data_IF_710650480754
#
_entry.id   IF_710650480754
#
_cell.length_a   1.000
_cell.length_b   1.000
_cell.length_c   1.000
_cell.angle_alpha   90.00
_cell.angle_beta   90.00
_cell.angle_gamma   90.00
#
_symmetry.space_group_name_H-M   'P 1'
#
loop_
_entity.id
_entity.type
_entity.pdbx_description
1 polymer ?
#
# COMPACT_ATOMS: atom_id res chain seq x y z
N UNK A 1 3.93 4.06 6.65
CA UNK A 1 4.35 4.13 5.74
C UNK A 1 5.70 2.66 5.62
N UNK A 2 5.61 2.14 4.63
CA UNK A 2 5.94 1.20 4.68
C UNK A 2 5.96 0.15 3.86
N UNK A 3 6.45 -0.44 3.65
CA UNK A 3 6.59 -1.48 2.86
C UNK A 3 7.81 -2.00 2.70
N UNK A 4 7.72 -3.13 2.35
CA UNK A 4 8.64 -3.51 1.53
C UNK A 4 9.33 -5.17 1.66
N UNK A 5 9.65 -6.17 0.76
CA UNK A 5 9.48 -7.30 0.97
C UNK A 5 8.24 -7.77 0.31
N UNK A 6 8.37 -9.33 -0.32
CA UNK A 6 7.09 -9.52 -0.73
C UNK A 6 5.65 -9.83 0.00
N UNK A 7 4.20 -9.90 -0.18
CA UNK A 7 3.29 -10.05 0.67
C UNK A 7 3.53 -11.15 1.44
N UNK A 8 4.25 -12.09 1.29
CA UNK A 8 4.02 -12.78 2.31
C UNK A 8 4.72 -12.75 3.84
N UNK A 9 6.24 -12.34 3.37
CA UNK A 9 7.05 -11.43 4.29
C UNK A 9 6.38 -10.52 5.07
N UNK A 10 5.75 -9.52 4.47
CA UNK A 10 5.27 -8.34 4.95
C UNK A 10 4.15 -8.78 5.86
N UNK A 11 3.33 -9.80 5.63
CA UNK A 11 2.04 -10.63 6.21
C UNK A 11 2.26 -11.21 7.22
N UNK A 12 3.92 -12.00 8.06
CA UNK A 12 3.92 -12.71 9.25
C UNK A 12 4.66 -11.29 9.43
N UNK A 13 4.44 -10.57 9.61
CA UNK A 13 5.46 -9.14 10.34
C UNK A 13 4.37 -8.37 11.17
N UNK A 14 3.00 -8.59 10.26
CA UNK A 14 2.17 -7.46 10.57
C UNK A 14 1.00 -8.32 11.68
N UNK A 15 1.13 -9.24 11.66
CA UNK A 15 -0.41 -10.02 12.20
C UNK A 15 -0.11 -10.54 13.51
N UNK A 16 -0.75 -10.26 14.69
CA UNK A 16 -0.78 -11.10 15.66
C UNK A 16 -1.42 -12.29 15.64
N UNK A 17 -1.59 -13.52 16.55
CA UNK A 17 -1.95 -14.99 16.30
C UNK A 17 -3.42 -14.77 16.73
N UNK A 18 -3.86 -13.41 17.32
CA UNK A 18 -5.28 -13.27 17.61
C UNK A 18 -6.05 -12.97 16.78
N UNK A 19 -5.65 -12.36 15.58
CA UNK A 19 -6.38 -11.86 14.24
C UNK A 19 -6.70 -13.04 13.56
N UNK A 20 -7.87 -13.83 14.04
CA UNK A 20 -8.79 -14.55 13.17
C UNK A 20 -9.26 -14.20 11.88
N UNK A 21 -9.59 -12.70 11.86
CA UNK A 21 -10.91 -12.54 11.00
C UNK A 21 -9.63 -11.98 9.75
N UNK A 22 -8.73 -11.61 9.69
CA UNK A 22 -7.47 -11.23 8.83
C UNK A 22 -7.13 -12.64 8.34
N UNK A 23 -6.75 -13.25 9.07
CA UNK A 23 -6.07 -14.74 8.78
C UNK A 23 -6.67 -15.55 7.88
N UNK A 24 -8.30 -15.78 8.02
CA UNK A 24 -9.12 -15.80 7.12
C UNK A 24 -9.15 -15.08 5.48
N UNK A 25 -9.03 -13.93 5.44
CA UNK A 25 -9.20 -13.70 4.46
C UNK A 25 -7.95 -13.49 3.64
N UNK A 26 -6.56 -13.61 4.29
CA UNK A 26 -5.68 -14.16 3.77
C UNK A 26 -5.29 -15.43 2.89
N UNK A 27 -5.90 -16.42 4.02
CA UNK A 27 -5.88 -17.81 3.35
C UNK A 27 -7.20 -17.99 1.89
N UNK A 28 -7.59 -16.75 1.71
CA UNK A 28 -8.50 -17.16 0.23
C UNK A 28 -7.84 -16.32 -0.78
N UNK A 29 -6.38 -15.91 -1.04
CA UNK A 29 -5.72 -15.47 -1.46
C UNK A 29 -6.38 -14.71 -2.24
N UNK A 30 -6.92 -13.43 -1.94
CA UNK A 30 -7.52 -12.25 -2.22
C UNK A 30 -6.48 -11.47 -2.19
N UNK A 31 -5.64 -11.07 -2.88
CA UNK A 31 -4.49 -10.42 -3.00
C UNK A 31 -4.91 -9.28 -4.57
N UNK A 32 -4.66 -7.96 -4.36
CA UNK A 32 -4.57 -7.41 -5.73
C UNK A 32 -3.25 -6.52 -5.85
N UNK A 33 -2.53 -6.59 -7.40
CA UNK A 33 -1.39 -6.08 -7.40
C UNK A 33 -1.73 -5.10 -8.33
N UNK A 34 -0.78 -4.23 -7.50
CA UNK A 34 -0.89 -3.05 -7.61
C UNK A 34 -0.99 -2.68 -9.74
N UNK A 35 0.33 -3.61 -9.50
CA UNK A 35 0.87 -3.59 -11.07
C UNK A 35 -0.10 -3.89 -12.55
N UNK A 36 -1.01 -4.45 -12.02
CA UNK A 36 -2.31 -5.40 -13.43
C UNK A 36 -3.76 -4.81 -12.36
N UNK A 37 -4.36 -4.67 -11.04
CA UNK A 37 -5.39 -5.00 -10.83
C UNK A 37 -5.81 -3.47 -11.46
N UNK A 38 -7.24 -4.09 -11.29
CA UNK A 38 -8.42 -2.78 -11.56
C UNK A 38 -8.95 -2.02 -10.22
N UNK A 39 -9.95 -1.20 -10.16
CA UNK A 39 -10.53 -0.42 -8.92
C UNK A 39 -11.10 -1.47 -9.09
N UNK A 40 -12.53 -2.22 -9.39
CA UNK A 40 -12.93 -3.72 -8.83
C UNK A 40 -12.33 -4.69 -8.15
N UNK A 41 -11.07 -4.82 -8.65
CA UNK A 41 -10.01 -5.77 -8.13
C UNK A 41 -9.92 -5.06 -6.69
N UNK A 42 -9.52 -4.11 -6.86
CA UNK A 42 -9.31 -3.54 -4.96
C UNK A 42 -10.22 -3.30 -3.94
N UNK A 43 -11.59 -3.51 -4.55
CA UNK A 43 -12.67 -3.45 -3.56
C UNK A 43 -12.84 -4.56 -3.23
N UNK A 44 -12.99 -5.97 -4.15
CA UNK A 44 -12.71 -7.32 -3.61
C UNK A 44 -12.35 -7.73 -2.54
N UNK A 45 -10.35 -6.82 -2.64
CA UNK A 45 -9.50 -7.72 -2.20
C UNK A 45 -9.13 -7.57 -0.76
N UNK A 46 -8.73 -8.05 -0.35
CA UNK A 46 -8.13 -8.07 1.11
C UNK A 46 -6.71 -7.47 1.60
N UNK A 47 -6.12 -7.71 0.44
CA UNK A 47 -4.67 -7.23 0.51
C UNK A 47 -4.64 -5.95 -1.12
N UNK A 48 -3.70 -4.85 -1.05
CA UNK A 48 -3.40 -4.37 -2.31
C UNK A 48 -1.79 -3.95 -2.02
N UNK A 49 -1.32 -5.03 -2.56
CA UNK A 49 0.37 -5.08 -3.20
C UNK A 49 0.30 -4.04 -3.86
N UNK A 50 1.77 -3.45 -3.36
CA UNK A 50 3.04 -2.96 -4.86
C UNK A 50 2.09 -1.59 -5.04
N UNK A 51 1.28 -0.82 -3.74
CA UNK A 51 0.39 0.14 -4.14
C UNK A 51 1.32 1.49 -4.97
N UNK A 52 2.48 1.53 -4.82
CA UNK A 52 3.41 2.01 -5.53
C UNK A 52 3.45 2.04 -7.16
N UNK A 53 3.46 1.09 -7.58
CA UNK A 53 3.31 0.93 -8.76
C UNK A 53 1.79 0.82 -9.60
N UNK A 54 0.77 0.76 -8.74
CA UNK A 54 -0.67 1.38 -9.01
C UNK A 54 -0.95 2.80 -9.38
N UNK A 55 0.09 3.33 -8.65
CA UNK A 55 0.81 4.81 -8.79
C UNK A 55 1.36 5.34 -9.79
N UNK A 56 2.28 4.33 -9.78
CA UNK A 56 2.82 4.61 -11.32
C UNK A 56 1.82 4.72 -12.61
N UNK A 57 1.12 3.37 -12.60
CA UNK A 57 0.38 3.34 -13.59
C UNK A 57 -0.68 4.50 -13.97
N UNK A 58 -1.20 4.71 -12.76
CA UNK A 58 -2.18 6.12 -12.78
C UNK A 58 -1.35 6.89 -13.63
N UNK A 59 -0.45 8.05 -13.25
CA UNK A 59 0.42 8.79 -13.90
C UNK A 59 0.80 8.74 -15.28
N UNK A 60 1.19 7.68 -15.64
CA UNK A 60 1.64 7.12 -16.84
C UNK A 60 0.05 7.37 -17.79
N UNK A 61 -0.70 6.77 -17.27
CA UNK A 61 -1.78 6.81 -18.17
C UNK A 61 -3.16 8.62 -17.94
N UNK A 62 -1.79 9.33 -17.36
CA UNK A 62 -2.88 10.75 -17.10
C UNK A 62 -3.84 10.73 -16.39
N UNK A 63 -3.79 10.13 -15.25
CA UNK A 63 -4.93 9.69 -14.07
C UNK A 63 -5.22 10.99 -13.17
N UNK A 64 -5.77 11.18 -12.68
CA UNK A 64 -5.68 12.15 -11.22
C UNK A 64 -5.92 11.24 -10.09
N UNK A 65 -4.62 11.35 -9.07
CA UNK A 65 -4.18 10.33 -7.92
C UNK A 65 -4.55 10.75 -6.58
N UNK A 66 -5.35 11.67 -6.64
CA UNK A 66 -5.46 12.83 -6.16
C UNK A 66 -6.77 11.84 -4.89
N UNK A 67 -7.85 11.39 -5.79
CA UNK A 67 -8.74 10.99 -4.98
C UNK A 67 -8.46 9.57 -4.83
N UNK A 68 -7.55 8.88 -4.91
CA UNK A 68 -7.16 7.50 -5.42
C UNK A 68 -7.67 6.65 -3.44
N UNK A 69 -6.79 7.37 -2.61
CA UNK A 69 -6.82 6.72 -1.41
C UNK A 69 -8.16 6.99 -0.80
N UNK A 70 -9.23 7.98 -0.80
CA UNK A 70 -10.66 8.43 -0.80
C UNK A 70 -11.72 7.44 -1.40
N UNK A 71 -11.38 6.99 -2.62
CA UNK A 71 -11.88 5.92 -3.62
C UNK A 71 -11.87 4.36 -3.00
N UNK A 72 -10.62 4.03 -2.72
CA UNK A 72 -10.14 3.06 -2.54
C UNK A 72 -10.88 2.15 -0.50
N UNK A 73 -10.87 3.27 0.31
CA UNK A 73 -10.67 3.65 1.57
C UNK A 73 -12.59 3.63 1.32
N UNK A 74 -13.51 4.20 0.81
CA UNK A 74 -14.91 3.90 0.34
C UNK A 74 -15.29 2.94 0.17
N UNK A 75 -14.55 1.99 -0.50
CA UNK A 75 -14.74 0.81 -1.77
C UNK A 75 -14.35 -0.16 -0.63
N UNK A 76 -13.42 -0.07 -0.15
CA UNK A 76 -12.75 -1.67 0.93
C UNK A 76 -12.69 -0.33 2.40
N UNK A 77 -13.14 -0.31 3.25
CA UNK A 77 -12.55 0.21 4.38
C UNK A 77 -11.52 -0.72 5.33
N UNK A 78 -11.52 -1.95 4.87
CA UNK A 78 -11.15 -3.30 5.65
C UNK A 78 -9.65 -2.85 5.01
N UNK A 79 -9.35 -2.82 3.85
CA UNK A 79 -7.92 -3.29 3.17
C UNK A 79 -6.90 -2.82 3.46
N UNK A 80 -5.88 -3.85 3.44
CA UNK A 80 -4.22 -3.55 4.27
C UNK A 80 -3.60 -2.83 2.65
N UNK A 81 -3.12 -1.99 2.41
CA UNK A 81 -2.32 -1.59 1.50
C UNK A 81 -0.51 -1.70 1.92
N UNK A 82 0.54 -2.46 1.06
CA UNK A 82 1.17 -2.52 1.00
C UNK A 82 2.28 -2.00 -0.04
N UNK A 83 3.24 -0.82 0.52
CA UNK A 83 3.87 0.11 -0.32
C UNK A 83 5.29 -0.24 -0.33
N UNK A 84 6.43 -0.49 -1.00
CA UNK A 84 7.63 -0.16 -0.94
C UNK A 84 8.24 0.79 -0.45
N UNK A 85 9.47 1.58 0.07
CA UNK A 85 9.45 2.50 0.07
C UNK A 85 10.14 3.35 -0.60
N UNK A 86 9.96 4.28 -1.91
CA UNK A 86 10.52 4.52 -2.80
C UNK A 86 10.77 6.25 -2.52
N UNK A 87 10.57 6.43 -1.57
CA UNK A 87 11.06 8.08 -1.02
C UNK A 87 12.60 8.51 -0.60
N UNK A 88 13.55 7.01 -0.05
CA UNK A 88 14.86 7.49 0.19
C UNK A 88 15.89 7.35 -0.96
N UNK A 89 17.26 7.60 -0.64
CA UNK A 89 18.21 8.29 -1.19
C UNK A 89 18.28 9.19 -2.24
N UNK A 90 18.98 9.11 -3.63
CA UNK A 90 19.39 10.28 -3.84
C UNK A 90 18.63 10.88 -5.41
N UNK A 91 17.77 12.18 -4.93
CA UNK A 91 17.10 12.79 -5.82
C UNK A 91 17.02 12.63 -7.36
N UNK A 92 16.34 11.35 -7.57
CA UNK A 92 16.27 11.56 -9.36
C UNK A 92 16.16 12.71 -10.43
N UNK A 93 17.75 12.72 -11.36
CA UNK A 93 17.41 13.67 -12.09
C UNK A 93 15.75 13.82 -13.20
N UNK A 94 15.25 12.51 -13.64
CA UNK A 94 14.33 12.52 -14.87
C UNK A 94 13.24 13.52 -13.54
N UNK A 95 12.30 14.01 -14.12
CA UNK A 95 11.10 14.85 -13.78
C UNK A 95 10.07 13.99 -13.47
N UNK A 96 10.11 13.05 -14.39
CA UNK A 96 8.53 11.93 -14.01
C UNK A 96 8.93 11.18 -13.01
N UNK A 97 10.33 10.90 -12.48
CA UNK A 97 10.62 10.23 -11.74
C UNK A 97 10.39 10.74 -10.25
N UNK A 98 10.80 12.16 -10.23
CA UNK A 98 10.75 12.92 -9.26
C UNK A 98 9.34 13.48 -8.62
N UNK A 99 8.09 13.41 -9.59
CA UNK A 99 6.63 13.48 -9.72
C UNK A 99 6.35 12.33 -9.16
N UNK A 100 6.73 10.91 -9.76
CA UNK A 100 6.36 9.66 -9.11
C UNK A 100 6.27 9.74 -7.74
N UNK A 101 7.67 10.02 -7.23
CA UNK A 101 8.57 10.02 -5.90
C UNK A 101 7.56 10.73 -4.79
N UNK A 102 7.11 11.79 -5.45
CA UNK A 102 6.36 13.46 -4.75
C UNK A 102 4.92 12.78 -4.43
N UNK A 103 4.30 12.00 -5.45
CA UNK A 103 3.07 12.05 -5.47
C UNK A 103 2.64 10.39 -4.69
N UNK A 104 3.95 9.43 -4.54
CA UNK A 104 3.57 8.10 -3.88
C UNK A 104 3.63 8.44 -2.63
N UNK A 105 4.77 9.31 -2.12
CA UNK A 105 5.03 9.93 -0.44
C UNK A 105 3.68 10.89 -0.15
N UNK A 106 3.01 11.82 -1.15
CA UNK A 106 1.63 12.27 -0.59
C UNK A 106 0.86 11.11 -0.91
N UNK A 107 0.44 10.43 -1.23
CA UNK A 107 -0.55 9.38 -1.29
C UNK A 107 -0.51 8.87 0.03
N UNK A 108 1.21 7.90 0.29
CA UNK A 108 1.30 7.34 1.49
C UNK A 108 0.60 8.40 3.11
N UNK A 109 0.97 9.42 2.86
CA UNK A 109 0.53 10.71 3.98
C UNK A 109 -1.33 10.46 4.07
N UNK A 110 -2.03 10.73 2.93
CA UNK A 110 -2.90 10.25 3.03
C UNK A 110 -3.93 9.02 3.23
N UNK A 111 -2.93 7.90 2.96
CA UNK A 111 -3.28 6.52 3.45
C UNK A 111 -3.20 6.64 5.01
N UNK A 112 -2.21 6.99 5.73
CA UNK A 112 -1.48 7.04 6.97
C UNK A 112 -2.92 8.16 7.88
N UNK A 113 -3.43 8.59 7.40
CA UNK A 113 -4.26 9.45 8.18
C UNK A 113 -5.79 8.88 8.77
N UNK A 114 -5.69 7.88 7.38
CA UNK A 114 -6.99 7.20 7.92
C UNK A 114 -7.05 5.91 8.08
N UNK A 115 -5.83 5.42 7.85
CA UNK A 115 -5.85 4.23 8.75
C UNK A 115 -5.68 3.98 10.40
N UNK A 116 -6.12 3.01 10.69
CA UNK A 116 -5.84 2.54 11.86
C UNK A 116 -4.46 1.86 12.47
N UNK A 117 -3.68 1.33 11.46
CA UNK A 117 -2.83 0.74 11.79
C UNK A 117 -1.69 0.98 11.10
N UNK A 118 -0.27 1.68 10.98
CA UNK A 118 1.22 2.10 10.44
C UNK A 118 1.93 1.17 10.86
N UNK A 119 2.49 0.20 9.82
CA UNK A 119 3.58 -0.44 10.36
C UNK A 119 4.50 -0.50 9.05
N UNK A 120 6.30 0.22 9.63
CA UNK A 120 7.50 0.13 8.61
C UNK A 120 8.16 -0.74 8.59
N UNK A 121 8.65 -1.86 7.58
CA UNK A 121 8.93 -3.08 7.99
C UNK A 121 10.29 -2.99 7.32
N UNK A 122 11.21 -3.36 7.94
CA UNK A 122 12.96 -3.07 7.23
C UNK A 122 13.59 -4.54 8.06
N UNK A 123 14.23 -5.24 6.97
CA UNK A 123 14.90 -6.50 7.52
C UNK A 123 14.45 -7.54 7.90
N UNK A 124 12.98 -7.48 7.60
CA UNK A 124 11.66 -8.16 8.10
C UNK A 124 11.25 -8.24 9.36
N UNK A 125 11.94 -6.88 9.84
CA UNK A 125 11.33 -6.58 11.77
C UNK A 125 10.20 -5.50 11.16
N UNK A 126 9.04 -5.44 11.63
CA UNK A 126 8.04 -4.46 11.99
C UNK A 126 8.52 -3.46 12.81
N UNK A 127 8.29 -2.22 12.87
CA UNK A 127 8.21 -1.27 13.78
C UNK A 127 6.63 -0.39 13.73
N UNK A 128 5.90 -0.77 14.79
CA UNK A 128 4.23 0.27 14.59
C UNK A 128 4.62 1.54 14.77
N UNK A 129 3.93 2.21 13.87
CA UNK A 129 4.41 3.84 13.23
C UNK A 129 3.13 4.82 13.88
N UNK A 130 2.11 3.55 13.98
CA UNK A 130 0.56 4.31 14.27
C UNK A 130 -0.11 2.94 14.57
N UNK A 131 -1.18 3.33 15.72
CA UNK A 131 -1.96 2.07 16.21
C UNK A 131 -1.27 1.20 17.33
N UNK A 132 -1.46 0.29 17.62
CA UNK A 132 -1.53 -0.52 18.46
C UNK A 132 -1.13 -2.06 18.26
#
# INVERSE_FOLDING_TARGET
KELCGNAEDTMSNIYSEDDKCIKNKICNNNIADGAYCSIEDIKNACILNHFHLLIKRLLKDGKCTDTLIDTIYAGNPSIIIICDEIGSGIVPLEKEDRIYRETVGRMLCRAVKKSDRVERIACGIGQCLKGE
#
